data_IF_538359586594
#
_entry.id   IF_538359586594
#
_cell.length_a   1.000
_cell.length_b   1.000
_cell.length_c   1.000
_cell.angle_alpha   90.00
_cell.angle_beta   90.00
_cell.angle_gamma   90.00
#
_symmetry.space_group_name_H-M   'P 1'
#
loop_
_entity.id
_entity.type
_entity.pdbx_description
1 polymer ?
#
# COMPACT_ATOMS: atom_id res chain seq x y z
N UNK A 1 20.71 -2.89 -40.04
CA UNK A 1 22.34 -2.42 -39.71
C UNK A 1 22.30 -0.82 -38.00
N UNK A 2 23.19 -1.66 -37.43
CA UNK A 2 23.76 -2.87 -36.30
C UNK A 2 24.00 -2.28 -35.22
N UNK A 3 23.38 -3.53 -34.57
CA UNK A 3 24.30 -4.30 -33.91
C UNK A 3 25.52 -4.22 -33.09
N UNK A 4 26.00 -4.20 -31.68
CA UNK A 4 26.81 -4.29 -31.27
C UNK A 4 26.51 -4.66 -29.57
N UNK A 5 26.91 -6.05 -29.38
CA UNK A 5 26.93 -6.46 -28.45
C UNK A 5 28.14 -6.95 -27.68
N UNK A 6 28.62 -6.70 -26.33
CA UNK A 6 29.31 -7.83 -25.14
C UNK A 6 29.26 -7.88 -24.69
N UNK A 7 28.74 -8.91 -23.95
CA UNK A 7 29.61 -9.86 -23.07
C UNK A 7 30.35 -9.71 -22.53
N UNK A 8 30.14 -9.92 -21.02
CA UNK A 8 30.50 -10.10 -19.96
C UNK A 8 31.59 -10.96 -19.45
N UNK A 9 32.38 -10.73 -17.86
CA UNK A 9 32.81 -12.11 -17.63
C UNK A 9 32.06 -12.60 -16.15
N UNK A 10 32.16 -13.60 -15.69
CA UNK A 10 31.87 -14.40 -14.11
C UNK A 10 33.23 -14.62 -14.01
N UNK A 11 33.12 -15.37 -12.70
CA UNK A 11 32.47 -15.01 -11.31
C UNK A 11 33.94 -15.07 -10.38
N UNK A 12 33.88 -13.70 -9.26
CA UNK A 12 35.08 -13.92 -8.17
C UNK A 12 34.22 -14.20 -6.95
N UNK A 13 35.13 -15.16 -6.14
CA UNK A 13 34.64 -16.09 -5.12
C UNK A 13 34.76 -15.13 -3.62
N UNK A 14 33.94 -15.20 -2.59
CA UNK A 14 33.86 -14.64 -1.27
C UNK A 14 35.27 -14.84 -0.62
N UNK A 15 35.64 -13.91 0.95
CA UNK A 15 34.41 -14.27 1.70
C UNK A 15 34.46 -12.58 2.83
N UNK A 16 33.87 -12.54 3.41
CA UNK A 16 33.92 -11.14 4.69
C UNK A 16 32.62 -11.12 4.72
N UNK A 17 32.74 -11.58 6.10
CA UNK A 17 31.99 -10.96 7.46
C UNK A 17 31.09 -9.68 7.33
N UNK A 18 29.97 -10.75 8.06
CA UNK A 18 28.52 -9.60 8.02
C UNK A 18 28.96 -9.08 9.42
N UNK A 19 29.24 -7.91 9.76
CA UNK A 19 29.22 -7.94 11.85
C UNK A 19 28.41 -7.84 12.01
N UNK A 20 28.12 -9.43 12.84
CA UNK A 20 26.80 -9.51 13.98
C UNK A 20 26.49 -8.06 14.78
N UNK A 21 25.60 -7.15 13.99
CA UNK A 21 25.85 -5.94 15.29
C UNK A 21 24.98 -6.38 16.70
N UNK A 22 24.93 -6.05 17.88
CA UNK A 22 24.71 -6.36 19.26
C UNK A 22 23.40 -6.78 18.70
N UNK A 23 22.71 -8.59 18.96
CA UNK A 23 21.28 -8.43 19.43
C UNK A 23 20.84 -8.26 21.01
N UNK A 24 21.52 -7.24 21.65
CA UNK A 24 20.84 -7.27 23.11
C UNK A 24 19.98 -6.35 23.18
N UNK A 25 19.77 -5.03 22.79
CA UNK A 25 19.75 -3.89 22.81
C UNK A 25 18.04 -3.35 22.59
N UNK A 26 17.55 -3.89 21.25
CA UNK A 26 16.11 -3.64 20.73
C UNK A 26 15.34 -3.46 21.79
N UNK A 27 15.06 -3.88 22.98
CA UNK A 27 13.60 -4.16 23.62
C UNK A 27 13.77 -2.75 24.65
N UNK A 28 14.69 -2.62 25.03
CA UNK A 28 14.65 -1.43 25.65
C UNK A 28 15.03 -0.40 25.35
N UNK A 29 15.17 0.27 24.03
CA UNK A 29 15.26 1.40 23.27
C UNK A 29 13.73 1.48 23.04
N UNK A 30 12.94 0.35 22.48
CA UNK A 30 11.76 0.15 22.18
C UNK A 30 10.15 0.82 23.11
N UNK A 31 10.77 0.39 24.50
CA UNK A 31 10.27 0.77 25.60
C UNK A 31 10.66 2.22 25.89
N UNK A 32 12.05 3.01 25.96
CA UNK A 32 12.15 4.18 26.25
C UNK A 32 11.62 5.33 25.67
N UNK A 33 11.71 4.51 24.41
CA UNK A 33 10.60 5.25 23.34
C UNK A 33 9.32 5.16 23.29
N UNK A 34 8.84 4.48 23.71
CA UNK A 34 7.15 4.47 24.11
C UNK A 34 6.86 5.34 25.05
N UNK A 35 8.07 4.75 26.54
CA UNK A 35 8.02 5.87 27.74
C UNK A 35 7.53 7.13 27.47
N UNK A 36 9.01 8.14 26.83
CA UNK A 36 9.39 9.25 26.63
C UNK A 36 7.57 9.87 25.53
N UNK A 37 7.35 8.99 24.82
CA UNK A 37 6.64 9.56 24.01
C UNK A 37 4.91 9.68 24.89
N UNK A 38 4.74 8.74 25.58
CA UNK A 38 3.38 8.77 26.95
C UNK A 38 3.80 10.30 28.11
N UNK A 39 4.96 10.48 28.04
CA UNK A 39 5.43 11.85 28.44
C UNK A 39 4.96 12.87 27.69
N UNK A 40 5.21 12.90 26.15
CA UNK A 40 4.58 13.68 25.80
C UNK A 40 3.35 14.34 25.44
N UNK A 41 2.44 13.49 25.52
CA UNK A 41 0.94 13.55 25.73
C UNK A 41 0.15 13.20 26.54
N UNK A 42 1.08 13.78 27.79
CA UNK A 42 0.11 13.56 29.38
C UNK A 42 -0.40 12.67 29.96
N UNK A 43 0.04 10.97 29.16
CA UNK A 43 -0.46 10.23 29.74
C UNK A 43 0.06 9.30 30.98
N UNK A 44 0.87 10.11 32.03
CA UNK A 44 1.13 9.46 33.09
C UNK A 44 0.74 9.49 34.09
N UNK A 45 -0.53 9.19 34.56
CA UNK A 45 -1.37 8.78 35.76
C UNK A 45 -0.32 8.31 37.15
N UNK A 46 0.11 8.93 37.71
CA UNK A 46 0.82 8.69 39.06
C UNK A 46 2.26 7.77 38.95
N UNK A 47 3.25 8.60 39.58
CA UNK A 47 4.20 8.17 39.47
C UNK A 47 5.61 9.29 39.93
N UNK A 48 4.95 9.99 40.89
CA UNK A 48 5.85 10.58 41.47
C UNK A 48 6.57 10.76 42.97
N UNK A 49 7.37 9.06 43.14
CA UNK A 49 7.97 8.96 43.72
C UNK A 49 9.42 8.42 43.41
N UNK A 50 10.84 9.71 43.59
CA UNK A 50 12.44 9.37 43.66
C UNK A 50 12.88 9.82 42.21
N UNK A 51 12.75 11.11 42.82
CA UNK A 51 13.54 12.06 41.83
C UNK A 51 14.68 12.90 42.83
N UNK A 52 16.00 13.49 42.85
CA UNK A 52 16.80 14.12 43.48
C UNK A 52 16.09 15.29 43.49
N UNK A 53 15.84 16.02 44.42
CA UNK A 53 15.53 17.39 44.46
C UNK A 53 15.43 18.48 43.08
N UNK A 54 14.63 18.01 42.51
CA UNK A 54 14.55 18.96 41.04
C UNK A 54 14.51 20.63 41.46
N UNK A 55 14.71 21.64 40.30
CA UNK A 55 14.55 22.72 40.56
C UNK A 55 13.08 23.13 41.44
N UNK A 56 13.12 23.66 42.14
CA UNK A 56 12.21 23.91 42.85
C UNK A 56 10.48 24.33 42.25
N UNK A 57 9.81 23.88 42.25
CA UNK A 57 9.10 23.46 41.17
C UNK A 57 8.06 25.04 41.14
N UNK A 58 8.07 25.99 42.11
CA UNK A 58 7.49 27.37 42.15
C UNK A 58 9.07 28.48 41.59
N UNK A 59 10.02 27.75 41.30
CA UNK A 59 10.98 28.81 40.95
C UNK A 59 10.13 29.71 39.88
N UNK A 60 10.29 31.39 40.17
CA UNK A 60 10.23 32.10 39.27
C UNK A 60 11.32 32.26 38.16
N UNK A 61 12.33 32.02 38.09
CA UNK A 61 13.27 31.94 37.06
C UNK A 61 13.72 30.56 36.38
N UNK A 62 12.88 29.55 36.40
CA UNK A 62 13.19 28.47 35.74
C UNK A 62 12.36 28.79 34.23
N UNK A 63 13.31 28.45 33.00
CA UNK A 63 12.66 28.92 32.20
C UNK A 63 11.60 27.67 31.19
N UNK A 64 11.59 26.59 31.81
CA UNK A 64 10.44 25.62 32.12
C UNK A 64 9.71 25.50 32.79
N UNK A 65 9.91 26.36 33.94
CA UNK A 65 8.87 26.56 35.01
C UNK A 65 7.35 26.69 34.92
N UNK A 66 6.50 26.09 35.38
CA UNK A 66 5.09 26.69 35.07
C UNK A 66 4.78 27.87 35.55
N UNK A 67 5.76 28.66 36.75
CA UNK A 67 5.52 29.85 37.30
C UNK A 67 6.94 30.88 36.92
N UNK A 68 7.43 30.47 35.71
CA UNK A 68 8.50 31.57 34.95
C UNK A 68 7.73 32.58 34.76
N UNK A 69 8.66 33.48 35.51
CA UNK A 69 8.44 35.19 35.75
C UNK A 69 9.43 36.04 34.72
N UNK A 70 8.97 36.54 33.25
CA UNK A 70 10.17 37.33 32.55
C UNK A 70 11.13 38.09 33.29
N UNK A 71 10.47 39.06 34.11
CA UNK A 71 11.25 40.17 34.72
C UNK A 71 12.10 39.87 35.73
N UNK A 72 11.86 38.84 37.06
CA UNK A 72 12.40 38.26 37.66
C UNK A 72 13.93 37.50 37.34
N UNK A 73 13.12 36.62 36.08
CA UNK A 73 14.68 36.63 35.63
C UNK A 73 15.51 36.99 34.70
N UNK A 74 14.74 38.61 34.08
CA UNK A 74 15.76 39.45 33.34
C UNK A 74 16.50 40.02 34.59
N UNK A 75 15.72 40.43 35.77
CA UNK A 75 16.28 41.19 36.88
C UNK A 75 18.03 40.18 37.42
N UNK A 76 18.12 39.17 37.45
CA UNK A 76 18.94 38.51 37.75
C UNK A 76 19.97 38.14 37.07
N UNK A 77 19.59 37.78 35.74
CA UNK A 77 20.74 38.05 34.84
C UNK A 77 20.86 38.83 34.11
N UNK A 78 20.86 40.22 34.31
CA UNK A 78 21.66 41.43 34.26
C UNK A 78 22.45 41.45 35.82
N UNK A 79 21.72 40.65 36.92
CA UNK A 79 22.89 40.88 37.84
C UNK A 79 23.91 40.08 38.05
N UNK A 80 23.67 38.79 37.36
CA UNK A 80 24.78 37.92 37.26
C UNK A 80 25.25 36.87 36.23
N UNK A 81 24.87 37.98 35.04
CA UNK A 81 25.33 37.07 33.86
C UNK A 81 26.32 38.16 33.17
N UNK A 82 27.66 38.06 32.75
CA UNK A 82 28.50 39.06 31.55
C UNK A 82 27.92 39.07 30.22
N UNK A 83 27.92 40.14 30.07
CA UNK A 83 27.28 40.36 28.37
C UNK A 83 28.18 39.09 27.28
N UNK A 84 29.31 38.74 27.32
CA UNK A 84 29.97 37.66 26.76
C UNK A 84 29.62 36.47 26.98
N UNK A 85 28.98 36.01 28.03
CA UNK A 85 28.14 34.63 27.89
C UNK A 85 27.05 34.75 27.53
N UNK A 86 26.40 35.95 28.17
CA UNK A 86 24.69 35.93 27.17
C UNK A 86 24.70 36.24 25.61
N UNK A 87 25.62 36.69 24.93
CA UNK A 87 26.01 36.28 23.61
C UNK A 87 26.43 34.90 22.66
N UNK A 88 26.96 34.28 23.44
CA UNK A 88 27.17 33.15 23.86
C UNK A 88 25.85 32.07 23.91
N UNK A 89 25.33 32.26 24.63
CA UNK A 89 24.33 31.93 24.85
C UNK A 89 23.10 32.22 23.87
N UNK A 90 22.73 32.89 23.49
CA UNK A 90 21.93 33.58 21.92
C UNK A 90 22.25 32.59 21.03
N UNK A 91 23.75 32.99 20.82
CA UNK A 91 24.00 32.36 19.36
C UNK A 91 23.93 30.38 19.94
N UNK A 92 24.14 29.70 21.16
CA UNK A 92 23.93 28.57 20.98
C UNK A 92 22.31 27.72 20.82
N UNK A 93 21.34 29.13 21.56
CA UNK A 93 19.86 28.89 21.35
C UNK A 93 19.20 28.90 20.42
N UNK A 94 20.47 29.85 19.14
CA UNK A 94 20.08 30.01 17.59
C UNK A 94 20.30 28.76 17.15
N UNK A 95 21.37 27.79 17.54
CA UNK A 95 22.17 26.51 16.75
C UNK A 95 20.69 25.67 17.77
N UNK A 96 20.31 26.01 18.37
CA UNK A 96 19.66 24.56 18.71
C UNK A 96 18.08 24.57 18.27
N UNK A 97 17.44 25.31 18.01
CA UNK A 97 16.28 26.48 17.26
C UNK A 97 16.41 25.18 15.91
N UNK A 98 17.96 25.72 15.48
CA UNK A 98 17.97 24.97 13.54
C UNK A 98 17.95 23.74 13.87
N UNK A 99 18.58 23.38 14.83
CA UNK A 99 19.18 21.34 15.08
C UNK A 99 17.85 20.67 15.26
N UNK A 100 16.77 21.37 16.57
CA UNK A 100 15.31 21.15 16.13
C UNK A 100 13.88 21.30 14.99
N UNK A 101 14.41 22.47 14.86
CA UNK A 101 13.96 22.19 13.15
C UNK A 101 14.15 21.38 12.09
N UNK A 102 15.22 21.23 11.82
CA UNK A 102 16.19 20.05 11.01
C UNK A 102 15.51 19.04 11.38
N UNK A 103 15.66 18.62 12.72
CA UNK A 103 15.03 17.30 12.99
C UNK A 103 13.64 16.89 12.96
N UNK A 104 12.72 18.11 12.93
CA UNK A 104 11.25 18.41 12.83
C UNK A 104 10.73 18.19 11.53
N UNK A 105 11.75 18.54 10.79
CA UNK A 105 11.83 18.58 9.48
C UNK A 105 11.96 17.11 8.57
N UNK A 106 13.26 16.55 8.78
CA UNK A 106 13.38 14.79 8.79
C UNK A 106 12.32 14.05 9.61
N UNK A 107 12.15 14.18 10.12
CA UNK A 107 10.44 13.14 11.28
C UNK A 107 9.37 13.69 10.51
N UNK A 108 9.20 14.52 10.01
CA UNK A 108 8.04 14.77 9.24
C UNK A 108 8.34 13.89 7.58
N UNK A 109 9.21 14.48 6.95
CA UNK A 109 9.68 13.70 5.82
C UNK A 109 9.28 12.01 6.01
N UNK A 110 10.02 11.49 7.07
CA UNK A 110 10.41 10.12 7.03
C UNK A 110 8.86 9.69 7.45
N UNK A 111 8.08 10.10 8.08
CA UNK A 111 6.29 9.66 8.32
C UNK A 111 5.98 9.98 7.21
N UNK A 112 5.70 10.84 6.44
CA UNK A 112 5.61 11.36 5.34
C UNK A 112 5.57 9.54 4.34
N UNK A 113 6.41 9.27 4.21
CA UNK A 113 7.26 8.34 3.12
C UNK A 113 7.03 7.02 3.71
N UNK A 114 6.82 6.89 4.88
CA UNK A 114 6.38 5.67 5.68
C UNK A 114 4.76 5.42 5.27
N UNK A 115 4.11 6.63 5.55
CA UNK A 115 2.44 6.83 5.12
C UNK A 115 2.44 6.53 3.23
N UNK A 116 2.93 6.87 2.47
CA UNK A 116 3.10 7.15 1.20
C UNK A 116 3.15 5.40 0.78
N UNK A 117 4.46 4.97 1.35
CA UNK A 117 4.55 3.34 1.18
C UNK A 117 3.56 2.20 1.70
N UNK A 118 3.01 2.55 2.76
CA UNK A 118 1.69 1.90 3.51
C UNK A 118 0.53 2.27 2.96
N UNK A 119 0.57 3.40 2.55
CA UNK A 119 -0.79 3.69 1.29
C UNK A 119 -0.66 2.64 0.30
N UNK A 120 0.30 2.49 -0.19
CA UNK A 120 0.96 2.07 -1.79
C UNK A 120 0.98 0.44 -1.60
N UNK A 121 1.15 -0.12 -0.05
CA UNK A 121 1.06 -1.43 0.16
C UNK A 121 -0.09 -1.67 0.44
N UNK A 122 -1.11 -1.41 1.13
CA UNK A 122 -2.79 -1.33 1.24
C UNK A 122 -3.76 -1.34 -0.30
N UNK A 123 -3.04 -0.21 -1.16
CA UNK A 123 -3.77 -0.92 -2.68
C UNK A 123 -3.49 -2.12 -3.40
N UNK A 124 -2.37 -2.05 -3.10
CA UNK A 124 -1.84 -3.15 -3.83
C UNK A 124 -2.92 -4.79 -3.27
N UNK A 125 -3.00 -4.81 -1.50
CA UNK A 125 -3.54 -5.92 -0.74
C UNK A 125 -4.63 -5.80 -1.64
N UNK A 126 -5.49 -4.58 -1.53
CA UNK A 126 -7.08 -4.58 -2.35
C UNK A 126 -6.66 -4.80 -3.77
N UNK A 127 -6.15 -4.86 -4.68
CA UNK A 127 -5.74 -5.52 -5.73
C UNK A 127 -6.12 -6.82 -5.73
N UNK A 128 -5.00 -7.49 -4.89
CA UNK A 128 -4.50 -8.80 -4.45
C UNK A 128 -5.98 -9.34 -4.44
N UNK A 129 -6.49 -8.75 -3.37
CA UNK A 129 -7.80 -9.42 -2.39
C UNK A 129 -8.75 -9.64 -3.68
N UNK A 130 -9.21 -8.58 -4.42
CA UNK A 130 -10.22 -8.62 -5.70
C UNK A 130 -9.72 -9.91 -5.99
N UNK A 131 -8.27 -10.39 -6.83
CA UNK A 131 -7.73 -11.72 -7.72
C UNK A 131 -8.09 -12.63 -7.05
N UNK A 132 -7.99 -12.91 -5.77
CA UNK A 132 -8.46 -14.17 -5.19
C UNK A 132 -9.77 -14.28 -4.58
N UNK A 133 -10.91 -13.61 -4.68
CA UNK A 133 -12.33 -13.47 -4.79
C UNK A 133 -12.78 -13.29 -5.97
N UNK A 134 -12.02 -13.16 -7.05
CA UNK A 134 -12.54 -13.24 -8.59
C UNK A 134 -13.22 -15.02 -9.12
N UNK A 135 -12.57 -15.62 -9.02
CA UNK A 135 -13.73 -17.17 -9.10
C UNK A 135 -14.86 -16.91 -8.48
N UNK A 136 -14.97 -16.56 -7.25
CA UNK A 136 -16.29 -16.35 -6.42
C UNK A 136 -17.63 -15.88 -6.67
N UNK A 137 -16.06 -14.39 -6.88
CA UNK A 137 -17.16 -13.29 -7.65
C UNK A 137 -18.18 -13.60 -9.13
N UNK A 138 -16.98 -14.23 -9.72
CA UNK A 138 -17.26 -14.67 -11.48
C UNK A 138 -18.28 -15.67 -11.36
N UNK A 139 -18.55 -16.71 -10.83
CA UNK A 139 -19.19 -17.92 -10.26
C UNK A 139 -20.65 -17.17 -10.00
N UNK A 140 -20.34 -16.33 -8.94
CA UNK A 140 -21.99 -15.72 -8.64
C UNK A 140 -22.65 -14.78 -9.98
N UNK A 141 -21.62 -14.11 -10.52
CA UNK A 141 -22.56 -13.55 -12.04
C UNK A 141 -23.04 -14.26 -12.78
N UNK A 142 -22.33 -15.57 -12.64
CA UNK A 142 -22.80 -16.62 -14.03
C UNK A 142 -24.17 -17.00 -13.65
N UNK A 143 -24.08 -17.54 -12.13
CA UNK A 143 -25.48 -17.85 -11.63
C UNK A 143 -26.70 -16.59 -11.53
N UNK A 144 -26.30 -15.69 -11.44
CA UNK A 144 -27.40 -14.14 -11.74
C UNK A 144 -27.57 -14.29 -12.97
N UNK A 145 -27.29 -14.26 -14.19
CA UNK A 145 -27.44 -14.13 -15.64
C UNK A 145 -26.23 -12.75 -15.57
N UNK A 146 -25.74 -12.08 -14.79
CA UNK A 146 -24.62 -10.85 -15.06
C UNK A 146 -23.91 -11.57 -16.30
N UNK A 147 -23.99 -11.67 -17.39
CA UNK A 147 -23.11 -11.73 -18.23
C UNK A 147 -21.82 -10.72 -18.62
N UNK A 148 -22.94 -9.66 -18.78
CA UNK A 148 -21.45 -8.58 -19.01
C UNK A 148 -20.73 -8.30 -17.91
N UNK A 149 -21.56 -8.68 -16.46
CA UNK A 149 -20.31 -8.19 -15.59
C UNK A 149 -19.16 -9.22 -15.40
N UNK A 150 -19.47 -10.53 -15.64
CA UNK A 150 -18.30 -11.43 -15.79
C UNK A 150 -17.65 -11.58 -16.60
N UNK A 151 -17.63 -10.84 -17.89
CA UNK A 151 -16.99 -10.53 -18.31
C UNK A 151 -15.79 -9.41 -18.12
N UNK A 152 -16.45 -8.55 -18.15
CA UNK A 152 -16.09 -7.03 -17.13
C UNK A 152 -15.08 -7.80 -15.94
N UNK A 153 -15.22 -8.78 -15.42
CA UNK A 153 -14.28 -9.12 -14.19
C UNK A 153 -13.25 -9.83 -14.80
N UNK A 154 -13.40 -10.72 -16.06
CA UNK A 154 -12.50 -11.52 -16.70
C UNK A 154 -11.35 -10.45 -17.14
N UNK A 155 -11.98 -9.79 -18.03
CA UNK A 155 -11.03 -8.60 -18.78
C UNK A 155 -10.04 -7.82 -17.85
N UNK A 156 -10.61 -7.80 -16.60
CA UNK A 156 -9.71 -6.45 -15.56
C UNK A 156 -8.72 -7.74 -15.11
N UNK A 157 -9.04 -9.06 -14.66
CA UNK A 157 -7.89 -9.44 -14.19
C UNK A 157 -7.04 -10.22 -14.99
N UNK A 158 -6.86 -10.57 -15.93
CA UNK A 158 -6.80 -11.61 -17.07
C UNK A 158 -5.16 -10.95 -16.95
N UNK A 159 -4.94 -10.05 -17.58
CA UNK A 159 -3.41 -9.19 -17.78
C UNK A 159 -2.67 -9.45 -16.50
N UNK A 160 -2.88 -9.33 -15.64
CA UNK A 160 -2.47 -9.39 -14.37
C UNK A 160 -2.21 -11.24 -14.03
N UNK A 161 -3.06 -11.86 -14.06
CA UNK A 161 -2.93 -13.11 -13.82
C UNK A 161 -2.14 -13.98 -14.61
N UNK A 162 -1.69 -13.40 -16.01
CA UNK A 162 -1.43 -13.69 -17.19
C UNK A 162 0.38 -13.77 -16.98
N UNK A 163 0.35 -12.38 -16.69
CA UNK A 163 1.73 -11.86 -16.18
C UNK A 163 2.44 -12.49 -15.25
N UNK A 164 1.62 -13.05 -13.78
CA UNK A 164 2.41 -13.71 -13.07
C UNK A 164 1.93 -15.04 -13.13
N UNK A 165 1.32 -15.72 -14.10
CA UNK A 165 1.14 -17.40 -14.25
C UNK A 165 2.20 -18.14 -13.44
N UNK A 166 2.96 -17.51 -13.15
CA UNK A 166 4.83 -18.65 -12.77
C UNK A 166 4.48 -18.95 -11.39
N UNK A 167 3.62 -18.26 -10.92
CA UNK A 167 3.06 -18.04 -9.50
C UNK A 167 2.19 -19.30 -9.48
N UNK A 168 1.99 -20.38 -8.77
CA UNK A 168 1.01 -21.41 -8.58
C UNK A 168 -0.57 -20.79 -7.90
N UNK A 169 -0.38 -20.21 -6.92
CA UNK A 169 -1.64 -19.56 -6.24
C UNK A 169 -2.58 -18.65 -7.82
N UNK A 170 -1.54 -18.02 -8.32
CA UNK A 170 -2.09 -17.05 -9.84
C UNK A 170 -2.85 -18.04 -10.62
N UNK A 171 -2.10 -19.06 -11.12
CA UNK A 171 -2.42 -19.90 -11.91
C UNK A 171 -3.02 -20.50 -11.62
N UNK A 172 -3.69 -21.07 -10.35
CA UNK A 172 -4.86 -22.12 -9.70
C UNK A 172 -5.93 -21.35 -9.95
N UNK A 173 -5.77 -19.38 -9.99
CA UNK A 173 -7.03 -18.55 -9.58
C UNK A 173 -7.21 -18.66 -11.53
N UNK A 174 -6.47 -18.95 -12.26
CA UNK A 174 -6.32 -18.41 -13.59
C UNK A 174 -7.13 -19.41 -14.43
N UNK A 175 -6.92 -20.96 -13.97
CA UNK A 175 -7.49 -22.36 -14.25
C UNK A 175 -9.18 -22.12 -14.05
N UNK A 176 -9.61 -22.16 -12.56
CA UNK A 176 -10.52 -21.68 -12.37
C UNK A 176 -11.53 -20.58 -12.77
N UNK A 177 -10.62 -19.29 -13.03
CA UNK A 177 -11.58 -18.80 -14.02
C UNK A 177 -11.92 -18.86 -15.34
N UNK A 178 -10.97 -20.05 -16.05
CA UNK A 178 -11.18 -20.39 -17.44
C UNK A 178 -12.14 -21.26 -16.93
N UNK A 179 -12.58 -22.12 -15.97
CA UNK A 179 -13.33 -23.12 -16.09
C UNK A 179 -14.71 -22.68 -16.02
N UNK A 180 -14.83 -21.50 -15.33
CA UNK A 180 -16.00 -20.43 -14.97
C UNK A 180 -16.42 -19.98 -16.56
N UNK A 181 -15.38 -19.09 -17.20
CA UNK A 181 -15.41 -18.70 -17.92
C UNK A 181 -16.00 -19.60 -19.19
N UNK A 182 -15.18 -20.62 -19.30
CA UNK A 182 -16.05 -21.29 -20.31
C UNK A 182 -17.41 -22.13 -20.16
N UNK A 183 -17.86 -22.12 -19.01
CA UNK A 183 -19.53 -22.15 -18.39
C UNK A 183 -20.15 -21.33 -18.64
N UNK A 184 -19.31 -20.14 -18.39
CA UNK A 184 -20.36 -18.82 -19.61
C UNK A 184 -20.27 -18.61 -20.68
N UNK A 185 -19.52 -19.31 -21.40
CA UNK A 185 -19.48 -19.22 -22.96
C UNK A 185 -20.24 -20.25 -23.38
N UNK A 186 -20.28 -21.45 -22.63
CA UNK A 186 -21.55 -22.53 -23.05
C UNK A 186 -23.09 -22.21 -22.73
N UNK A 187 -23.44 -21.73 -21.70
CA UNK A 187 -24.51 -21.12 -21.11
C UNK A 187 -25.05 -19.91 -22.20
N UNK A 188 -23.86 -19.02 -22.67
CA UNK A 188 -24.15 -18.01 -24.05
C UNK A 188 -24.75 -18.43 -25.51
N UNK A 189 -23.78 -19.64 -25.54
CA UNK A 189 -24.14 -20.40 -26.95
C UNK A 189 -25.41 -21.30 -26.58
N UNK A 190 -26.37 -22.10 -25.64
CA UNK A 190 -27.37 -22.53 -25.57
C UNK A 190 -28.50 -21.50 -25.96
N UNK A 191 -28.45 -20.20 -25.30
CA UNK A 191 -29.42 -19.21 -25.03
C UNK A 191 -29.40 -18.79 -26.32
N UNK A 192 -28.43 -18.55 -27.04
CA UNK A 192 -28.82 -18.26 -28.43
C UNK A 192 -29.08 -19.27 -29.46
N UNK A 193 -28.63 -20.53 -29.35
CA UNK A 193 -29.36 -22.25 -30.00
C UNK A 193 -30.74 -22.09 -29.29
N UNK A 194 -31.10 -21.95 -28.70
CA UNK A 194 -32.98 -22.04 -28.03
C UNK A 194 -33.63 -20.85 -28.46
N UNK A 195 -33.48 -20.02 -29.02
CA UNK A 195 -33.87 -19.35 -30.39
C UNK A 195 -35.40 -18.72 -29.42
N UNK A 196 -35.47 -18.03 -28.65
CA UNK A 196 -36.18 -17.25 -28.39
C UNK A 196 -36.45 -15.27 -28.08
N UNK A 197 -35.21 -15.00 -27.90
CA UNK A 197 -34.57 -13.52 -28.04
C UNK A 197 -34.54 -12.79 -28.79
N UNK A 198 -35.26 -11.57 -28.70
CA UNK A 198 -34.98 -11.08 -29.85
C UNK A 198 -33.25 -10.30 -30.75
N UNK A 199 -33.57 -10.46 -31.81
CA UNK A 199 -32.44 -9.41 -32.67
C UNK A 199 -31.50 -8.46 -31.58
N UNK A 200 -31.91 -7.65 -30.44
CA UNK A 200 -30.85 -7.10 -29.30
C UNK A 200 -30.18 -8.29 -28.83
N UNK A 201 -30.61 -9.03 -27.90
CA UNK A 201 -30.36 -10.17 -27.34
C UNK A 201 -29.25 -10.97 -27.64
N UNK A 202 -29.22 -10.97 -29.10
CA UNK A 202 -28.30 -12.09 -29.75
C UNK A 202 -27.12 -11.17 -29.73
N UNK A 203 -27.85 -9.89 -30.42
CA UNK A 203 -26.53 -9.12 -30.58
C UNK A 203 -25.43 -9.07 -29.29
N UNK A 204 -26.29 -9.11 -28.19
CA UNK A 204 -25.46 -9.00 -26.56
C UNK A 204 -24.64 -10.03 -26.17
N UNK A 205 -25.47 -11.57 -26.96
CA UNK A 205 -24.68 -12.54 -26.75
C UNK A 205 -23.35 -12.97 -27.50
N UNK A 206 -23.58 -11.86 -28.66
CA UNK A 206 -22.44 -12.49 -29.88
C UNK A 206 -21.12 -11.65 -29.08
N UNK A 207 -21.36 -10.25 -28.45
CA UNK A 207 -20.60 -9.25 -27.91
C UNK A 207 -19.82 -9.78 -26.81
N UNK A 208 -20.39 -10.45 -26.10
CA UNK A 208 -20.17 -10.97 -24.55
C UNK A 208 -19.14 -12.33 -25.14
N UNK A 209 -19.74 -13.28 -26.27
CA UNK A 209 -18.74 -14.16 -26.64
C UNK A 209 -17.58 -13.83 -27.06
N UNK A 210 -17.42 -12.69 -27.88
CA UNK A 210 -16.07 -12.02 -29.28
C UNK A 210 -15.14 -11.43 -27.87
N UNK A 211 -15.81 -10.88 -26.72
CA UNK A 211 -15.27 -10.21 -25.57
C UNK A 211 -14.52 -11.37 -24.45
N UNK A 212 -15.21 -12.66 -24.86
CA UNK A 212 -13.97 -13.85 -23.46
C UNK A 212 -13.32 -13.97 -24.51
N UNK A 213 -13.05 -13.96 -26.25
CA UNK A 213 -12.06 -13.70 -26.79
C UNK A 213 -11.62 -15.45 -28.06
N UNK A 214 -13.11 -15.79 -27.95
CA UNK A 214 -13.92 -16.82 -28.68
C UNK A 214 -13.08 -16.37 -29.91
N UNK A 215 -12.34 -17.33 -30.71
CA UNK A 215 -13.02 -16.54 -32.43
C UNK A 215 -13.68 -16.45 -33.11
N UNK A 216 -13.89 -15.21 -33.74
CA UNK A 216 -14.95 -15.10 -34.48
C UNK A 216 -15.39 -15.52 -35.63
N UNK A 217 -14.13 -16.34 -36.48
CA UNK A 217 -14.72 -17.62 -37.35
C UNK A 217 -15.85 -18.22 -37.26
N UNK A 218 -15.36 -19.07 -35.69
CA UNK A 218 -16.34 -20.05 -35.48
C UNK A 218 -17.69 -19.43 -34.80
N UNK A 219 -17.47 -18.67 -34.05
CA UNK A 219 -18.61 -18.25 -33.98
C UNK A 219 -19.68 -17.53 -35.49
N UNK A 220 -19.36 -17.04 -36.16
CA UNK A 220 -19.50 -17.12 -37.40
C UNK A 220 -19.85 -17.76 -38.37
N UNK A 221 -19.46 -18.77 -38.37
CA UNK A 221 -19.91 -20.35 -38.47
C UNK A 221 -21.39 -20.95 -37.81
N UNK A 222 -20.72 -21.01 -36.73
CA UNK A 222 -22.13 -21.40 -35.93
C UNK A 222 -23.27 -20.37 -36.09
N UNK A 223 -22.99 -19.35 -36.37
CA UNK A 223 -24.41 -18.45 -36.39
C UNK A 223 -24.98 -18.35 -38.00
N UNK A 224 -24.07 -18.36 -38.51
CA UNK A 224 -24.87 -18.48 -40.03
C UNK A 224 -25.38 -20.14 -40.46
N UNK A 225 -24.99 -21.32 -39.33
CA UNK A 225 -25.48 -22.24 -40.02
C UNK A 225 -26.94 -22.55 -38.93
N UNK A 226 -27.31 -21.98 -37.89
CA UNK A 226 -28.42 -21.59 -36.70
C UNK A 226 -29.19 -20.41 -37.38
N UNK A 227 -29.26 -19.18 -38.18
CA UNK A 227 -29.36 -18.40 -39.23
C UNK A 227 -30.51 -19.45 -40.60
N UNK A 228 -29.37 -20.14 -41.05
CA UNK A 228 -29.69 -21.25 -42.31
C UNK A 228 -30.88 -21.82 -41.55
N UNK A 229 -30.90 -22.95 -40.74
CA UNK A 229 -31.86 -23.36 -40.25
C UNK A 229 -33.12 -23.06 -39.57
N UNK A 230 -32.81 -21.61 -39.05
CA UNK A 230 -34.26 -21.09 -39.03
C UNK A 230 -35.26 -20.70 -40.46
N UNK A 231 -34.16 -20.33 -42.12
CA UNK A 231 -34.48 -19.91 -42.67
C UNK A 231 -35.44 -21.08 -43.69
N UNK A 232 -35.16 -22.30 -43.16
CA UNK A 232 -35.32 -23.68 -43.47
C UNK A 232 -36.70 -24.42 -43.22
N UNK A 233 -37.14 -23.54 -42.17
CA UNK A 233 -38.53 -24.41 -42.00
C UNK A 233 -39.69 -22.97 -42.16
#
# INVERSE_FOLDING_TARGET
MAAAAAAGPSPGSGPGDSPEGPEGEAPERRRKAHGMLKLYYGLSEGEAAGRPAGPDPLDPTDLNGAHFDPEVYLDKLRRECPLAQLMDSETDMVRQIRALDSDMQTLVYENYNKFISATGVHALLRKLQFLFELPSRLTKCVELGAYGQAVRYQGRAQAVLQQYQHLPSFRAIQDDCQVITARLAQQLRQRFREGGSGAPEQAECVELLLALGEPAEELCEEFLAHARGRLEK
#
